data_IF_805246666104
#
_entry.id   IF_805246666104
#
_cell.length_a   1.000
_cell.length_b   1.000
_cell.length_c   1.000
_cell.angle_alpha   90.00
_cell.angle_beta   90.00
_cell.angle_gamma   90.00
#
_symmetry.space_group_name_H-M   'P 1'
#
loop_
_entity.id
_entity.type
_entity.pdbx_description
1 polymer ?
#
# COMPACT_ATOMS: atom_id res chain seq x y z
N UNK A 1 6.65 57.39 -11.52
CA UNK A 1 5.92 56.09 -11.81
C UNK A 1 5.77 55.95 -10.18
N UNK A 2 4.64 55.64 -10.00
CA UNK A 2 4.43 54.41 -8.41
C UNK A 2 4.25 53.11 -8.83
N UNK A 3 5.38 52.51 -8.44
CA UNK A 3 5.20 50.94 -8.20
C UNK A 3 3.74 50.57 -7.94
N UNK A 4 2.89 49.45 -8.63
CA UNK A 4 1.73 48.83 -7.86
C UNK A 4 2.00 48.07 -6.38
N UNK A 5 1.32 48.90 -5.38
CA UNK A 5 1.06 48.38 -4.13
C UNK A 5 0.50 46.52 -3.83
N UNK A 6 1.18 45.59 -3.97
CA UNK A 6 0.63 44.33 -4.38
C UNK A 6 -0.20 44.32 -2.37
N UNK A 7 -1.72 43.96 -2.48
CA UNK A 7 -2.47 43.79 -1.35
C UNK A 7 -1.95 42.11 -0.27
N UNK A 8 -1.38 43.01 1.10
CA UNK A 8 -0.96 41.41 1.83
C UNK A 8 -2.03 40.54 1.60
N UNK A 9 -1.77 39.53 1.49
CA UNK A 9 -2.87 38.59 1.82
C UNK A 9 -2.38 37.71 2.89
N UNK A 10 -3.09 37.11 4.41
CA UNK A 10 -2.96 36.48 4.87
C UNK A 10 -3.73 35.21 4.80
N UNK A 11 -2.76 33.83 4.35
CA UNK A 11 -3.23 32.70 3.96
C UNK A 11 -3.99 32.41 5.45
N UNK A 12 -5.14 31.35 5.58
CA UNK A 12 -6.02 31.06 6.42
C UNK A 12 -5.10 29.34 6.22
N UNK A 13 -4.39 28.89 6.50
CA UNK A 13 -3.82 27.53 6.55
C UNK A 13 -4.82 26.47 7.98
N UNK A 14 -5.81 26.24 7.44
CA UNK A 14 -6.78 25.46 8.28
C UNK A 14 -5.48 23.67 8.55
N UNK A 15 -4.55 23.13 7.67
CA UNK A 15 -4.50 21.95 7.47
C UNK A 15 -2.97 21.93 8.65
N UNK A 16 -2.74 21.68 9.50
CA UNK A 16 -1.52 21.40 10.45
C UNK A 16 -0.70 19.69 10.02
N UNK A 17 0.37 19.81 10.47
CA UNK A 17 1.23 18.73 10.82
C UNK A 17 0.81 17.54 11.09
N UNK A 18 -0.34 17.41 12.79
CA UNK A 18 -0.67 16.48 12.89
C UNK A 18 -1.53 15.77 12.18
N UNK A 19 -2.73 16.88 11.36
CA UNK A 19 -3.58 16.20 10.43
C UNK A 19 -3.04 15.50 9.11
N UNK A 20 -1.59 15.85 8.56
CA UNK A 20 -0.58 15.47 7.69
C UNK A 20 -0.20 13.98 7.70
N UNK A 21 0.38 13.40 9.18
CA UNK A 21 0.91 12.57 9.88
C UNK A 21 -0.60 11.35 10.15
N UNK A 22 -1.43 11.36 10.34
CA UNK A 22 -2.69 11.13 10.22
C UNK A 22 -3.27 10.51 9.10
N UNK A 23 -3.10 11.45 7.64
CA UNK A 23 -2.92 10.63 6.76
C UNK A 23 -2.03 10.27 6.09
N UNK A 24 -0.79 10.39 6.52
CA UNK A 24 0.22 9.58 6.25
C UNK A 24 0.30 8.19 6.79
N UNK A 25 -0.49 8.03 8.00
CA UNK A 25 -0.36 6.75 8.65
C UNK A 25 -2.09 6.05 8.23
N UNK A 26 -2.77 6.49 7.22
CA UNK A 26 -4.27 6.49 6.98
C UNK A 26 -3.60 5.56 5.42
N UNK A 27 -2.86 6.33 5.41
CA UNK A 27 -1.53 5.96 3.80
C UNK A 27 -1.09 4.82 3.83
N UNK A 28 -0.53 4.32 4.83
CA UNK A 28 0.17 2.90 4.83
C UNK A 28 -0.94 1.93 5.04
N UNK A 29 -1.80 2.10 6.34
CA UNK A 29 -3.15 1.04 6.00
C UNK A 29 -3.65 0.83 5.22
N UNK A 30 -4.33 1.63 4.10
CA UNK A 30 -4.47 1.68 2.94
C UNK A 30 -3.78 0.98 2.06
N UNK A 31 -2.69 1.17 2.11
CA UNK A 31 -1.60 0.11 1.13
C UNK A 31 -1.81 -1.25 1.73
N UNK A 32 -1.43 -1.28 3.10
CA UNK A 32 -1.84 -3.16 3.27
C UNK A 32 -2.66 -3.66 2.96
N UNK A 33 -3.97 -2.69 3.28
CA UNK A 33 -5.51 -3.43 2.89
C UNK A 33 -5.41 -3.98 1.24
N UNK A 34 -4.93 -3.18 0.63
CA UNK A 34 -4.73 -3.50 -0.76
C UNK A 34 -3.99 -4.50 -0.91
N UNK A 35 -2.59 -4.83 -0.07
CA UNK A 35 -1.77 -6.17 -0.18
C UNK A 35 -2.28 -7.08 0.10
N UNK A 36 -3.11 -6.80 1.09
CA UNK A 36 -3.78 -8.07 1.84
C UNK A 36 -5.08 -8.49 0.53
N UNK A 37 -5.54 -7.95 -0.35
CA UNK A 37 -6.51 -8.43 -1.58
C UNK A 37 -5.67 -8.83 -1.99
N UNK A 38 -4.38 -8.04 -2.97
CA UNK A 38 -4.03 -9.08 -3.68
C UNK A 38 -3.17 -10.39 -3.14
N UNK A 39 -2.86 -10.75 -2.17
CA UNK A 39 -2.35 -11.97 -1.29
C UNK A 39 -3.87 -12.79 -1.37
N UNK A 40 -5.15 -12.62 -1.29
CA UNK A 40 -6.29 -13.75 -1.68
C UNK A 40 -6.44 -13.60 -2.72
N UNK A 41 -6.28 -12.49 -3.69
CA UNK A 41 -6.53 -13.10 -5.31
C UNK A 41 -5.69 -14.13 -5.39
N UNK A 42 -4.38 -14.00 -5.10
CA UNK A 42 -2.87 -15.60 -5.42
C UNK A 42 -3.92 -16.13 -4.86
N UNK A 43 -4.12 -16.60 -3.64
CA UNK A 43 -4.55 -17.65 -3.00
C UNK A 43 -5.97 -17.79 -3.74
N UNK A 44 -6.67 -17.12 -4.40
CA UNK A 44 -7.84 -17.71 -5.29
C UNK A 44 -7.50 -18.38 -6.27
N UNK A 45 -6.47 -18.00 -6.78
CA UNK A 45 -6.14 -18.49 -8.02
C UNK A 45 -5.62 -19.99 -7.92
N UNK A 46 -4.73 -20.22 -6.72
CA UNK A 46 -4.42 -21.32 -6.76
C UNK A 46 -5.22 -22.51 -6.43
N UNK A 47 -6.69 -21.86 -5.85
CA UNK A 47 -7.82 -23.01 -5.47
C UNK A 47 -8.24 -23.01 -6.82
N UNK A 48 -8.44 -21.94 -7.61
CA UNK A 48 -9.35 -22.44 -8.96
C UNK A 48 -8.66 -23.03 -9.43
N UNK A 49 -7.30 -23.35 -9.83
CA UNK A 49 -6.38 -24.39 -10.75
C UNK A 49 -6.65 -25.57 -9.79
N UNK A 50 -6.51 -25.66 -8.61
CA UNK A 50 -6.40 -26.82 -7.58
C UNK A 50 -8.39 -27.54 -7.85
N UNK A 51 -9.13 -26.68 -8.08
CA UNK A 51 -10.85 -27.22 -8.38
C UNK A 51 -11.44 -27.18 -6.71
N UNK A 52 -10.61 -26.22 -5.90
CA UNK A 52 -11.34 -26.34 -4.45
C UNK A 52 -12.23 -25.27 -4.76
N UNK A 53 -12.68 -24.39 -5.49
CA UNK A 53 -13.84 -23.74 -5.53
C UNK A 53 -14.87 -23.81 -5.95
N UNK A 54 -16.13 -23.90 -5.37
CA UNK A 54 -16.96 -24.42 -5.23
C UNK A 54 -17.85 -24.17 -6.60
N UNK A 55 -18.36 -25.46 -6.66
CA UNK A 55 -19.07 -25.54 -8.25
C UNK A 55 -17.65 -25.50 -9.66
N UNK A 56 -16.43 -25.81 -9.42
CA UNK A 56 -15.67 -25.55 -10.84
C UNK A 56 -15.09 -27.25 -10.47
N UNK A 57 -15.49 -27.97 -11.48
CA UNK A 57 -14.79 -29.42 -11.66
C UNK A 57 -13.23 -29.14 -12.34
N UNK A 58 -12.12 -28.90 -12.53
CA UNK A 58 -11.09 -28.32 -12.88
C UNK A 58 -10.08 -29.29 -13.03
N UNK A 59 -9.47 -29.60 -14.07
CA UNK A 59 -8.60 -31.06 -14.12
C UNK A 59 -7.40 -30.25 -14.68
N UNK A 60 -6.48 -29.68 -13.83
CA UNK A 60 -5.41 -28.77 -13.82
C UNK A 60 -3.96 -29.84 -14.30
N UNK A 61 -3.37 -29.67 -15.62
CA UNK A 61 -2.28 -30.75 -15.65
C UNK A 61 -0.82 -30.15 -15.25
N UNK A 62 -0.02 -30.78 -14.93
CA UNK A 62 1.09 -30.43 -14.26
C UNK A 62 1.41 -28.79 -14.25
N UNK A 63 1.77 -28.92 -16.07
CA UNK A 63 2.26 -27.78 -16.45
C UNK A 63 1.59 -26.17 -16.33
N UNK A 64 0.26 -26.45 -15.95
CA UNK A 64 -0.54 -25.41 -15.71
C UNK A 64 -0.19 -25.06 -14.13
N UNK A 65 0.19 -26.27 -12.95
CA UNK A 65 0.45 -26.17 -12.04
C UNK A 65 1.92 -25.52 -11.70
N UNK A 66 2.25 -25.86 -12.65
CA UNK A 66 3.79 -25.32 -12.18
C UNK A 66 4.38 -23.88 -12.87
N UNK A 67 3.11 -23.23 -14.32
CA UNK A 67 3.02 -21.94 -14.66
C UNK A 67 2.23 -21.31 -13.88
N UNK A 68 1.35 -21.47 -12.87
CA UNK A 68 0.73 -20.73 -11.47
C UNK A 68 0.86 -20.44 -10.20
N UNK A 69 1.91 -21.80 -10.12
CA UNK A 69 2.73 -21.42 -8.99
C UNK A 69 4.08 -20.73 -9.55
N UNK A 70 4.83 -21.08 -10.27
CA UNK A 70 5.32 -19.84 -10.75
C UNK A 70 5.11 -17.97 -10.82
N UNK A 71 4.04 -17.75 -11.52
CA UNK A 71 3.06 -16.33 -11.53
C UNK A 71 2.88 -16.10 -9.41
N UNK A 72 2.29 -17.13 -8.69
CA UNK A 72 2.08 -16.74 -7.46
C UNK A 72 3.49 -16.45 -6.59
N UNK A 73 4.55 -17.14 -6.76
CA UNK A 73 5.91 -17.11 -6.68
C UNK A 73 6.30 -15.22 -6.78
N UNK A 74 6.37 -15.06 -7.85
CA UNK A 74 6.47 -13.48 -8.67
C UNK A 74 5.41 -12.07 -8.10
N UNK A 75 4.71 -12.60 -7.86
CA UNK A 75 3.54 -11.76 -7.22
C UNK A 75 3.98 -11.55 -5.80
N UNK A 76 4.28 -12.59 -5.16
CA UNK A 76 4.19 -12.51 -3.69
C UNK A 76 5.85 -11.86 -3.00
N UNK A 77 6.73 -12.16 -4.17
CA UNK A 77 8.20 -11.34 -3.94
C UNK A 77 7.97 -10.04 -4.53
N UNK A 78 7.10 -9.67 -5.27
CA UNK A 78 6.84 -8.10 -5.18
C UNK A 78 5.86 -7.65 -4.24
N UNK A 79 4.96 -8.43 -3.42
CA UNK A 79 4.42 -7.93 -2.14
C UNK A 79 5.53 -7.90 -1.39
N UNK A 80 6.38 -8.41 -0.92
CA UNK A 80 7.32 -8.76 0.05
C UNK A 80 8.15 -7.25 -0.16
N UNK A 81 8.77 -6.98 -1.08
CA UNK A 81 9.37 -6.04 -1.86
C UNK A 81 8.75 -4.77 -1.23
N UNK A 82 7.08 -4.72 -1.58
CA UNK A 82 6.33 -3.23 -0.91
C UNK A 82 5.97 -3.54 0.30
N UNK A 83 6.16 -4.64 1.07
CA UNK A 83 6.23 -4.34 2.42
C UNK A 83 7.04 -3.70 3.33
N UNK A 84 8.29 -4.28 2.82
CA UNK A 84 9.31 -3.56 3.26
C UNK A 84 9.61 -1.50 2.62
N UNK A 85 9.31 -1.93 1.88
CA UNK A 85 9.07 0.00 1.87
C UNK A 85 7.84 0.58 2.73
N UNK A 86 7.03 0.07 2.76
CA UNK A 86 6.08 0.28 3.79
C UNK A 86 6.71 0.42 4.78
N UNK A 87 7.20 -0.53 5.67
CA UNK A 87 8.05 -0.72 6.90
C UNK A 87 9.04 0.77 7.02
N UNK A 88 9.70 1.17 5.62
CA UNK A 88 10.83 2.23 5.65
C UNK A 88 9.78 3.53 5.68
N UNK A 89 8.71 2.92 5.11
CA UNK A 89 8.05 4.96 5.35
C UNK A 89 6.81 4.81 6.76
N UNK A 90 6.72 3.60 7.28
CA UNK A 90 6.00 4.13 8.35
C UNK A 90 7.23 4.67 9.54
N UNK A 91 8.73 3.70 9.29
CA UNK A 91 9.33 3.97 9.74
C UNK A 91 10.16 5.63 10.26
N UNK A 92 9.52 5.88 8.41
CA UNK A 92 9.90 7.66 8.81
C UNK A 92 8.75 8.32 9.14
N UNK A 93 7.61 7.77 9.29
CA UNK A 93 6.90 8.72 9.92
C UNK A 93 6.95 8.79 11.46
N UNK A 94 7.38 7.29 12.09
CA UNK A 94 7.23 7.22 13.43
C UNK A 94 9.02 8.53 13.35
N UNK A 95 9.72 8.43 13.18
CA UNK A 95 10.83 9.33 13.20
C UNK A 95 10.21 11.15 13.23
N UNK A 96 9.57 11.43 12.19
CA UNK A 96 8.65 12.36 12.23
C UNK A 96 7.71 12.80 13.96
N UNK A 97 7.16 12.19 13.90
CA UNK A 97 6.41 12.14 15.42
C UNK A 97 7.49 11.87 16.56
N UNK A 98 8.23 11.38 16.88
CA UNK A 98 9.60 10.81 17.88
C UNK A 98 10.30 12.75 18.06
N UNK A 99 10.19 13.56 16.58
CA UNK A 99 10.97 14.58 17.13
C UNK A 99 10.31 15.93 17.41
N UNK A 100 8.72 15.69 17.34
CA UNK A 100 8.42 16.28 18.05
C UNK A 100 7.83 16.10 19.54
N UNK A 101 8.32 15.23 20.27
CA UNK A 101 8.20 15.48 21.79
C UNK A 101 9.83 15.77 22.20
N UNK A 102 10.17 16.50 21.45
CA UNK A 102 11.50 17.20 22.00
C UNK A 102 11.58 18.71 21.84
N UNK A 103 10.16 19.29 21.39
CA UNK A 103 10.06 20.63 21.52
C UNK A 103 8.78 21.35 22.30
#
# INVERSE_FOLDING_TARGET
MSQPSIPNITPVITFNRNDAINLLLASIGMEELSLAHIVNAEAEKIQYVLGTLPGIEQQATLEDLLVINQSVQEVLEAVIKKELLLDSKLNHVIKVISSQAIE
#
